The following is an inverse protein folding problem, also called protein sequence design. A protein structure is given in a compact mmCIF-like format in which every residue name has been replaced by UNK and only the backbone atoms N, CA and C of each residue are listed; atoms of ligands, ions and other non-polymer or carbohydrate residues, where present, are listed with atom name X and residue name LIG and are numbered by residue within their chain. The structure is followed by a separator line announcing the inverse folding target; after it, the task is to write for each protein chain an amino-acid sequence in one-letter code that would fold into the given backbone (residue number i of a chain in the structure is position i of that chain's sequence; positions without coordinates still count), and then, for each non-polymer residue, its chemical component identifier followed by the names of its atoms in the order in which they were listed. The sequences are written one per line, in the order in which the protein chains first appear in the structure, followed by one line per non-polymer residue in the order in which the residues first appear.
data_IF_543056754924
#
_entry.id   IF_543056754924
#
_cell.length_a   1.000
_cell.length_b   1.000
_cell.length_c   1.000
_cell.angle_alpha   90.00
_cell.angle_beta   90.00
_cell.angle_gamma   90.00
#
_symmetry.space_group_name_H-M   'P 1'
#
loop_
_entity.id
_entity.type
_entity.pdbx_description
1 polymer ?
#
# COMPACT_ATOMS: atom_id res chain seq x y z
N UNK A 1 -29.55 34.39 -23.70
CA UNK A 1 -29.21 32.76 -23.87
C UNK A 1 -27.70 32.98 -24.02
N UNK A 2 -26.86 34.01 -24.52
CA UNK A 2 -25.58 33.52 -24.40
C UNK A 2 -24.32 32.99 -23.39
N UNK A 3 -24.87 33.41 -22.00
CA UNK A 3 -24.29 32.75 -20.95
C UNK A 3 -24.79 31.48 -21.06
N UNK A 4 -25.56 31.02 -21.28
CA UNK A 4 -26.22 29.30 -20.87
C UNK A 4 -25.23 28.52 -21.96
N UNK A 5 -25.10 29.26 -22.89
CA UNK A 5 -24.58 28.15 -24.13
C UNK A 5 -22.55 28.33 -23.65
N UNK A 6 -22.52 29.19 -23.13
CA UNK A 6 -20.67 29.18 -22.61
C UNK A 6 -20.63 28.31 -21.42
N UNK A 7 -21.76 28.18 -20.72
CA UNK A 7 -22.14 27.02 -19.19
C UNK A 7 -21.69 25.39 -19.56
N UNK A 8 -23.03 25.37 -21.05
CA UNK A 8 -23.03 24.45 -21.64
C UNK A 8 -21.47 23.63 -21.90
N UNK A 9 -20.75 24.48 -23.02
CA UNK A 9 -19.92 24.08 -23.54
C UNK A 9 -18.89 23.63 -22.58
N UNK A 10 -18.56 24.40 -21.58
CA UNK A 10 -17.44 24.75 -20.39
C UNK A 10 -18.20 23.14 -19.82
N UNK A 11 -19.30 23.38 -19.32
CA UNK A 11 -19.86 21.76 -18.33
C UNK A 11 -18.75 20.22 -19.73
N UNK A 12 -19.67 20.58 -20.50
CA UNK A 12 -19.20 19.18 -21.77
C UNK A 12 -18.06 19.28 -21.63
N UNK A 13 -17.32 20.40 -21.69
CA UNK A 13 -15.24 20.03 -21.71
C UNK A 13 -15.16 19.12 -20.28
N UNK A 14 -15.75 19.86 -19.36
CA UNK A 14 -15.21 19.67 -17.88
C UNK A 14 -15.67 17.64 -17.60
N UNK A 15 -16.69 17.13 -18.09
CA UNK A 15 -17.15 16.35 -18.44
C UNK A 15 -16.22 14.97 -19.50
N UNK A 16 -15.30 15.84 -20.41
CA UNK A 16 -15.05 14.95 -21.56
C UNK A 16 -13.35 14.49 -20.90
N UNK A 17 -13.30 15.95 -19.88
CA UNK A 17 -11.35 15.46 -18.96
C UNK A 17 -11.97 14.26 -18.15
N UNK A 18 -13.07 14.65 -17.66
CA UNK A 18 -13.37 13.70 -16.50
C UNK A 18 -13.35 12.36 -16.67
N UNK A 19 -13.66 12.02 -18.04
CA UNK A 19 -13.80 10.60 -18.78
C UNK A 19 -12.66 10.18 -19.16
N UNK A 20 -11.55 11.25 -19.69
CA UNK A 20 -10.44 10.70 -19.59
C UNK A 20 -9.19 10.20 -18.71
N UNK A 21 -9.62 10.66 -17.09
CA UNK A 21 -9.15 10.34 -16.48
C UNK A 21 -9.84 8.81 -15.60
N UNK A 22 -11.35 8.63 -15.97
CA UNK A 22 -11.66 7.39 -16.13
C UNK A 22 -11.26 6.22 -16.62
N UNK A 23 -10.87 6.28 -18.11
CA UNK A 23 -10.71 5.86 -19.26
C UNK A 23 -9.18 5.42 -18.74
N UNK A 24 -8.38 6.28 -18.68
CA UNK A 24 -6.76 5.70 -17.81
C UNK A 24 -6.98 5.25 -16.02
N UNK A 25 -7.59 5.21 -15.33
CA UNK A 25 -8.11 4.67 -14.25
C UNK A 25 -7.90 3.13 -14.98
N UNK A 26 -9.13 2.71 -16.04
CA UNK A 26 -9.86 1.76 -16.37
C UNK A 26 -7.97 0.63 -16.46
N UNK A 27 -7.68 1.36 -17.41
CA UNK A 27 -6.50 1.17 -18.21
C UNK A 27 -5.74 0.81 -17.01
N UNK A 28 -5.22 1.17 -15.68
CA UNK A 28 -4.36 0.65 -14.97
C UNK A 28 -4.97 -0.41 -13.61
N UNK A 29 -6.59 -0.18 -13.67
CA UNK A 29 -7.22 -1.65 -13.18
C UNK A 29 -7.59 -2.80 -14.01
N UNK A 30 -7.03 -2.83 -15.35
CA UNK A 30 -7.11 -3.51 -16.47
C UNK A 30 -5.66 -5.06 -15.12
N UNK A 31 -6.65 -6.12 -15.75
CA UNK A 31 -5.89 -7.13 -14.95
C UNK A 31 -5.57 -7.72 -13.78
N UNK A 32 -6.06 -6.52 -13.26
CA UNK A 32 -6.15 -6.56 -11.77
C UNK A 32 -7.31 -6.82 -11.25
N UNK A 33 -7.42 -7.38 -9.61
CA UNK A 33 -8.98 -7.44 -8.74
C UNK A 33 -9.78 -6.95 -8.46
N UNK A 34 -10.71 -6.54 -9.14
CA UNK A 34 -12.04 -5.43 -8.60
C UNK A 34 -12.74 -5.44 -7.69
N UNK A 35 -13.59 -4.92 -6.91
CA UNK A 35 -14.80 -5.04 -6.22
C UNK A 35 -15.77 -4.73 -7.22
N UNK A 36 -16.69 -6.01 -6.71
CA UNK A 36 -17.84 -6.13 -7.61
C UNK A 36 -18.92 -4.67 -8.08
N UNK A 37 -18.35 -4.31 -6.72
CA UNK A 37 -19.08 -2.52 -6.83
C UNK A 37 -18.38 -1.92 -7.64
N UNK A 38 -17.76 -2.06 -7.85
CA UNK A 38 -16.71 -1.01 -8.80
C UNK A 38 -17.19 -1.20 -10.27
N UNK A 39 -16.88 -2.31 -10.47
CA UNK A 39 -16.80 -3.07 -11.84
C UNK A 39 -18.73 -2.76 -12.18
N UNK A 40 -19.70 -2.66 -11.32
CA UNK A 40 -21.18 -2.36 -11.72
C UNK A 40 -21.11 -0.90 -12.26
N UNK A 41 -20.49 0.37 -11.45
CA UNK A 41 -20.27 1.37 -10.70
C UNK A 41 -19.84 1.75 -12.47
N UNK A 42 -18.62 1.44 -12.95
CA UNK A 42 -17.76 2.11 -14.40
C UNK A 42 -18.62 1.46 -15.33
N UNK A 43 -19.31 0.09 -15.52
CA UNK A 43 -20.21 0.03 -16.33
C UNK A 43 -21.30 0.63 -16.61
N UNK A 44 -22.24 1.51 -15.52
CA UNK A 44 -23.18 2.27 -14.81
C UNK A 44 -22.94 3.28 -15.62
N UNK A 45 -21.78 3.86 -15.50
CA UNK A 45 -21.01 5.09 -15.92
C UNK A 45 -20.89 5.48 -17.45
N UNK A 46 -20.10 4.07 -18.20
CA UNK A 46 -19.84 3.79 -19.40
C UNK A 46 -21.26 4.23 -20.43
N UNK A 47 -22.45 3.63 -20.08
CA UNK A 47 -23.96 3.75 -20.50
C UNK A 47 -24.41 5.29 -20.02
N UNK A 48 -24.45 6.00 -19.15
CA UNK A 48 -24.64 7.60 -18.74
C UNK A 48 -23.77 8.50 -19.85
N UNK A 49 -22.45 8.04 -19.70
CA UNK A 49 -21.68 8.92 -21.03
C UNK A 49 -21.78 8.93 -22.56
N UNK A 50 -22.57 7.61 -22.82
CA UNK A 50 -22.66 7.41 -24.01
C UNK A 50 -23.35 8.28 -24.78
N UNK A 51 -24.86 8.03 -23.30
CA UNK A 51 -25.84 8.84 -23.83
C UNK A 51 -25.91 10.33 -23.74
N UNK A 52 -25.41 10.75 -22.86
CA UNK A 52 -25.02 11.85 -22.87
C UNK A 52 -23.92 12.78 -23.75
N UNK A 53 -23.25 11.93 -24.32
CA UNK A 53 -21.99 11.84 -25.67
C UNK A 53 -23.48 12.48 -26.71
N UNK A 54 -24.37 11.52 -27.28
CA UNK A 54 -25.64 11.86 -28.22
C UNK A 54 -26.00 12.52 -27.89
N UNK A 55 -26.38 12.97 -26.87
CA UNK A 55 -27.00 14.43 -26.40
C UNK A 55 -26.31 15.84 -26.63
N UNK A 56 -24.81 16.06 -26.62
CA UNK A 56 -24.20 17.21 -27.24
C UNK A 56 -24.27 16.97 -28.70
N UNK A 57 -24.15 15.90 -29.02
CA UNK A 57 -24.01 16.06 -30.76
C UNK A 57 -24.91 16.37 -30.96
N UNK A 58 -26.32 16.05 -30.57
CA UNK A 58 -28.16 16.47 -31.43
C UNK A 58 -28.19 17.32 -30.60
N UNK A 59 -27.40 18.46 -30.47
CA UNK A 59 -27.43 19.56 -29.40
C UNK A 59 -28.39 20.14 -28.91
N UNK A 60 -28.84 19.51 -27.92
CA UNK A 60 -30.15 19.01 -27.28
C UNK A 60 -30.07 20.78 -25.80
N UNK A 61 -30.65 21.24 -26.00
CA UNK A 61 -30.82 22.35 -24.53
C UNK A 61 -30.40 22.19 -23.18
N UNK A 62 -29.77 23.31 -22.70
CA UNK A 62 -29.35 23.10 -21.31
C UNK A 62 -29.80 22.28 -20.14
N UNK A 63 -31.36 21.78 -20.38
CA UNK A 63 -32.25 22.16 -19.55
C UNK A 63 -32.15 20.42 -19.37
N UNK A 64 -32.27 19.58 -20.27
CA UNK A 64 -32.71 18.43 -20.82
C UNK A 64 -31.49 17.66 -19.96
N UNK A 65 -30.04 18.48 -20.46
CA UNK A 65 -28.40 17.95 -20.18
C UNK A 65 -27.67 17.82 -18.81
N UNK A 66 -28.77 19.22 -17.97
CA UNK A 66 -28.36 19.44 -16.52
C UNK A 66 -28.30 17.79 -15.81
N UNK A 67 -29.81 17.01 -15.91
CA UNK A 67 -29.69 16.16 -15.07
C UNK A 67 -29.24 14.94 -15.13
N UNK A 68 -28.48 14.89 -16.47
CA UNK A 68 -27.25 13.46 -16.82
C UNK A 68 -26.22 13.85 -16.87
N UNK A 69 -25.77 15.33 -16.94
CA UNK A 69 -24.62 15.52 -16.32
C UNK A 69 -24.79 15.52 -14.83
N UNK A 70 -25.69 15.76 -14.33
CA UNK A 70 -25.27 15.48 -12.60
C UNK A 70 -25.15 14.27 -12.28
N UNK A 71 -26.13 13.14 -12.94
CA UNK A 71 -26.10 11.60 -12.81
C UNK A 71 -24.54 10.83 -13.18
N UNK A 72 -24.12 11.90 -13.93
CA UNK A 72 -22.73 10.98 -14.64
C UNK A 72 -21.80 11.43 -12.78
N UNK A 73 -21.70 12.96 -12.77
CA UNK A 73 -20.91 13.44 -11.82
C UNK A 73 -21.32 12.60 -10.85
N UNK A 74 -22.13 12.42 -10.41
CA UNK A 74 -22.60 11.32 -8.66
C UNK A 74 -22.19 10.22 -8.86
N UNK A 75 -21.80 9.62 -10.00
CA UNK A 75 -21.05 8.27 -10.63
C UNK A 75 -19.87 8.67 -10.33
N UNK A 76 -19.43 9.63 -11.11
CA UNK A 76 -17.49 9.75 -10.65
C UNK A 76 -17.72 9.74 -9.22
N UNK A 77 -18.12 11.02 -8.81
CA UNK A 77 -17.85 10.77 -7.23
C UNK A 77 -18.04 8.94 -6.35
N UNK A 78 -19.07 8.52 -6.53
CA UNK A 78 -19.40 6.82 -5.55
C UNK A 78 -17.77 6.16 -6.16
N UNK A 79 -17.50 6.76 -7.65
CA UNK A 79 -16.30 5.52 -8.41
C UNK A 79 -15.43 5.84 -7.37
N UNK A 80 -14.92 7.36 -6.84
CA UNK A 80 -13.85 7.76 -6.20
C UNK A 80 -13.73 7.48 -4.91
N UNK A 81 -15.23 7.35 -4.13
CA UNK A 81 -14.86 7.12 -2.78
C UNK A 81 -15.02 5.26 -3.14
N UNK A 82 -15.26 4.74 -3.64
CA UNK A 82 -15.22 2.91 -3.79
C UNK A 82 -13.82 2.57 -4.39
N UNK A 83 -12.92 3.35 -4.89
CA UNK A 83 -11.45 2.95 -5.02
C UNK A 83 -11.03 3.61 -3.63
N UNK A 84 -11.19 4.53 -2.93
CA UNK A 84 -10.47 5.42 -2.01
C UNK A 84 -10.58 4.34 -0.49
N UNK A 85 -12.10 3.45 -0.42
CA UNK A 85 -12.44 2.50 0.64
C UNK A 85 -11.91 0.94 -0.16
N UNK A 86 -11.07 0.52 -1.44
CA UNK A 86 -10.55 -0.24 -1.47
C UNK A 86 -9.63 -0.95 -1.37
N UNK A 87 -9.02 -1.90 -1.43
CA UNK A 87 -8.05 -2.64 -1.25
C UNK A 87 -6.27 -1.70 -1.73
N UNK A 88 -6.94 -1.02 -3.06
CA UNK A 88 -5.68 0.41 -3.11
C UNK A 88 -5.78 1.55 -2.83
N UNK A 89 -6.15 1.69 -1.29
CA UNK A 89 -6.02 2.92 -0.73
C UNK A 89 -4.70 3.57 -0.42
N UNK A 90 -3.65 2.44 -0.85
CA UNK A 90 -2.07 2.77 0.06
C UNK A 90 -1.21 2.93 -1.79
N UNK A 91 -2.11 3.10 -2.61
CA UNK A 91 -1.45 3.10 -3.98
C UNK A 91 -1.61 4.53 -4.32
N UNK A 92 -0.24 5.29 -4.21
CA UNK A 92 -0.01 6.92 -4.37
C UNK A 92 -0.69 7.39 -5.76
N UNK A 93 -1.08 6.26 -7.03
CA UNK A 93 -1.43 6.63 -8.18
C UNK A 93 -2.82 6.56 -8.00
N UNK A 94 -2.98 5.57 -7.35
CA UNK A 94 -4.84 5.49 -7.18
C UNK A 94 -5.35 6.80 -6.54
N UNK A 95 -4.33 7.49 -4.82
CA UNK A 95 -4.89 8.41 -4.17
C UNK A 95 -4.95 9.54 -5.26
N UNK A 96 -3.81 9.70 -6.25
CA UNK A 96 -3.82 11.07 -7.34
C UNK A 96 -5.20 10.89 -8.06
N UNK A 97 -5.48 10.00 -8.72
CA UNK A 97 -6.27 10.00 -9.61
C UNK A 97 -7.86 10.20 -8.79
N UNK A 98 -7.79 9.52 -7.47
CA UNK A 98 -9.09 9.97 -6.68
C UNK A 98 -9.47 11.83 -6.34
N UNK A 99 -8.63 12.07 -6.17
CA UNK A 99 -7.77 13.65 -5.86
C UNK A 99 -8.99 14.32 -6.73
N UNK A 100 -7.60 14.37 -8.07
CA UNK A 100 -8.55 14.32 -9.55
C UNK A 100 -9.52 14.60 -10.06
N UNK A 101 -10.09 13.40 -9.68
CA UNK A 101 -11.85 13.16 -9.75
C UNK A 101 -12.85 13.65 -9.06
N UNK A 102 -12.43 13.50 -7.40
CA UNK A 102 -13.20 14.68 -6.49
C UNK A 102 -13.11 16.04 -6.86
N UNK A 103 -11.69 17.04 -7.33
CA UNK A 103 -11.89 18.22 -7.87
C UNK A 103 -12.52 18.63 -9.16
N UNK A 104 -12.56 17.56 -9.84
CA UNK A 104 -13.21 17.91 -11.45
C UNK A 104 -14.65 17.94 -10.81
N UNK A 105 -15.09 16.56 -10.48
CA UNK A 105 -16.89 16.88 -10.20
C UNK A 105 -17.00 18.02 -9.03
N UNK A 106 -16.39 18.43 -8.46
CA UNK A 106 -16.60 19.98 -7.92
C UNK A 106 -16.87 20.87 -8.82
N UNK A 107 -15.91 21.23 -9.17
CA UNK A 107 -15.94 22.16 -10.60
C UNK A 107 -17.05 21.68 -11.53
N UNK A 108 -17.30 21.20 -12.04
CA UNK A 108 -18.50 20.83 -12.83
C UNK A 108 -19.60 20.61 -12.50
N UNK A 109 -19.58 20.39 -10.67
CA UNK A 109 -20.79 21.02 -9.69
C UNK A 109 -21.37 22.29 -9.42
N UNK A 110 -19.97 23.42 -9.65
CA UNK A 110 -20.25 24.57 -9.16
C UNK A 110 -20.71 25.60 -10.78
N UNK A 111 -20.53 24.79 -11.52
CA UNK A 111 -20.81 25.21 -12.90
C UNK A 111 -22.36 24.70 -13.20
N UNK A 112 -23.34 23.90 -12.74
CA UNK A 112 -24.22 23.37 -12.47
C UNK A 112 -25.23 23.83 -11.72
N UNK A 113 -24.45 24.68 -10.12
CA UNK A 113 -25.19 25.42 -9.04
C UNK A 113 -25.19 26.70 -9.78
N UNK A 114 -24.52 27.09 -10.99
CA UNK A 114 -24.56 28.94 -10.89
C UNK A 114 -25.58 29.16 -12.25
N UNK A 115 -26.57 27.62 -12.60
CA UNK A 115 -27.79 27.97 -13.16
C UNK A 115 -28.64 28.65 -12.64
N UNK A 116 -28.61 30.30 -12.21
CA UNK A 116 -29.89 30.64 -11.69
C UNK A 116 -31.17 29.55 -11.86
N UNK A 117 -31.86 29.28 -10.11
CA UNK A 117 -33.25 29.37 -10.24
C UNK A 117 -33.70 30.36 -9.95
N UNK A 118 -35.06 30.85 -10.95
CA UNK A 118 -35.86 31.66 -10.99
C UNK A 118 -36.58 31.15 -10.18
N UNK A 119 -36.76 32.24 -8.92
CA UNK A 119 -37.90 32.43 -8.38
C UNK A 119 -39.03 33.55 -8.94
N UNK A 120 -40.33 33.32 -8.96
CA UNK A 120 -41.58 33.14 -9.52
C UNK A 120 -42.18 34.06 -8.25
N UNK A 121 -41.90 35.38 -7.97
CA UNK A 121 -42.88 35.91 -7.10
C UNK A 121 -44.23 36.09 -7.59
N UNK A 122 -45.83 35.64 -7.51
CA UNK A 122 -47.29 36.62 -8.12
C UNK A 122 -47.11 37.10 -6.94
N UNK A 123 -47.18 38.85 -7.19
CA UNK A 123 -47.25 39.43 -5.83
C UNK A 123 -48.48 39.97 -6.70
N UNK A 124 -49.55 39.90 -6.37
CA UNK A 124 -50.98 40.59 -6.25
C UNK A 124 -51.32 41.63 -7.26
N UNK A 125 -51.55 41.65 -8.21
CA UNK A 125 -52.31 42.64 -9.12
C UNK A 125 -53.85 43.57 -8.85
N UNK A 126 -54.22 42.70 -7.33
CA UNK A 126 -55.82 43.42 -6.89
C UNK A 126 -54.86 44.61 -6.67
N UNK A 127 -53.94 44.88 -6.08
CA UNK A 127 -53.46 46.26 -5.01
C UNK A 127 -53.32 47.35 -6.17
N UNK A 128 -52.88 47.44 -7.52
CA UNK A 128 -53.26 48.45 -8.36
C UNK A 128 -54.56 48.39 -8.86
N UNK A 129 -55.63 47.48 -8.91
CA UNK A 129 -57.10 47.74 -9.41
C UNK A 129 -57.48 48.76 -8.48
N UNK A 130 -57.87 48.52 -7.14
CA UNK A 130 -58.27 49.45 -5.96
C UNK A 130 -57.91 50.86 -6.40
N UNK A 131 -57.01 51.32 -6.87
CA UNK A 131 -56.16 52.73 -6.61
C UNK A 131 -57.54 53.57 -7.75
N UNK A 132 -57.06 52.82 -9.23
CA UNK A 132 -57.92 53.10 -10.34
C UNK A 132 -59.60 53.71 -9.99
N UNK A 133 -59.78 52.49 -9.01
CA UNK A 133 -61.37 52.98 -8.64
C UNK A 133 -61.47 54.02 -8.29
N UNK A 134 -60.59 54.12 -6.43
CA UNK A 134 -60.91 55.51 -6.20
C UNK A 134 -60.90 56.45 -6.81
N UNK A 135 -59.79 56.71 -7.97
CA UNK A 135 -60.12 57.80 -9.03
C UNK A 135 -61.45 58.41 -9.62
N UNK A 136 -61.92 57.18 -9.80
CA UNK A 136 -62.74 57.23 -11.11
C UNK A 136 -64.51 57.90 -9.80
N UNK A 137 -64.24 57.04 -8.94
CA UNK A 137 -65.62 58.07 -7.72
C UNK A 137 -65.17 59.18 -7.20
N UNK A 138 -64.38 59.75 -7.88
CA UNK A 138 -63.68 61.30 -7.57
C UNK A 138 -64.62 62.40 -8.49
N UNK A 139 -64.64 61.70 -9.41
CA UNK A 139 -65.25 62.52 -11.02
C UNK A 139 -66.66 62.88 -10.78
N UNK A 140 -67.69 62.13 -9.98
CA UNK A 140 -68.62 61.73 -9.84
C UNK A 140 -69.58 63.14 -8.28
N UNK A 141 -68.26 63.06 -7.66
CA UNK A 141 -69.09 63.69 -6.37
C UNK A 141 -69.03 65.30 -6.10
N UNK A 142 -69.24 66.31 -7.26
CA UNK A 142 -69.38 67.46 -7.35
C UNK A 142 -70.41 67.76 -7.30
N UNK A 143 -71.57 67.19 -6.85
CA UNK A 143 -72.95 68.00 -7.01
C UNK A 143 -73.94 67.41 -5.80
N UNK A 144 -73.97 67.67 -4.37
CA UNK A 144 -74.96 67.51 -3.81
C UNK A 144 -74.71 67.77 -2.51
N UNK A 145 -75.48 68.64 -1.64
CA UNK A 145 -75.30 69.36 -0.96
C UNK A 145 -75.69 69.17 0.90
N UNK A 146 -76.16 67.23 0.34
CA UNK A 146 -76.61 67.09 1.54
C UNK A 146 -75.72 65.33 2.47
N UNK A 147 -74.55 65.56 1.46
CA UNK A 147 -74.09 64.15 1.85
C UNK A 147 -72.55 64.46 2.71
N UNK A 148 -72.12 66.00 3.06
CA UNK A 148 -71.60 66.37 3.72
C UNK A 148 -71.21 65.60 5.38
N UNK A 149 -72.51 65.26 5.94
CA UNK A 149 -72.37 64.55 7.17
C UNK A 149 -71.96 63.16 7.15
N UNK A 150 -72.10 62.56 6.05
CA UNK A 150 -71.81 61.11 6.28
C UNK A 150 -70.16 60.94 5.58
N UNK A 151 -69.97 62.21 4.69
CA UNK A 151 -68.57 62.17 4.17
C UNK A 151 -67.49 62.29 5.11
N UNK A 152 -68.40 63.20 6.05
CA UNK A 152 -67.24 63.51 7.12
C UNK A 152 -66.84 62.27 8.45
N UNK A 153 -68.40 61.70 8.51
CA UNK A 153 -68.10 60.59 9.58
C UNK A 153 -67.15 59.50 8.60
N UNK A 154 -67.01 59.13 7.18
CA UNK A 154 -66.55 57.81 6.64
C UNK A 154 -64.99 58.49 6.76
N UNK A 155 -64.42 60.11 6.33
CA UNK A 155 -63.60 60.44 6.66
C UNK A 155 -62.51 60.45 7.96
N UNK A 156 -63.29 60.31 8.77
CA UNK A 156 -63.02 60.45 10.11
C UNK A 156 -62.91 58.43 10.55
N UNK A 157 -63.45 58.04 10.11
CA UNK A 157 -63.03 56.56 10.18
C UNK A 157 -61.99 55.91 8.91
N UNK A 158 -62.11 56.39 8.01
CA UNK A 158 -60.74 56.26 7.02
C UNK A 158 -59.40 57.22 8.05
N UNK A 159 -59.36 57.91 8.46
CA UNK A 159 -58.48 58.71 9.30
C UNK A 159 -57.62 57.69 10.74
N UNK A 160 -58.65 57.45 11.25
CA UNK A 160 -58.54 56.27 12.70
C UNK A 160 -58.08 54.98 11.69
N UNK A 161 -58.85 54.38 10.52
CA UNK A 161 -57.90 53.05 10.14
C UNK A 161 -56.52 53.60 9.05
N UNK A 162 -56.31 54.84 8.91
CA UNK A 162 -55.52 54.91 8.56
C UNK A 162 -53.99 55.32 9.65
N UNK A 163 -54.54 55.40 10.68
CA UNK A 163 -53.84 55.58 11.85
C UNK A 163 -52.87 54.42 12.62
N UNK A 164 -54.50 53.35 12.56
CA UNK A 164 -54.13 52.04 13.05
C UNK A 164 -53.54 51.08 12.21
N UNK A 165 -53.58 51.51 10.95
CA UNK A 165 -52.29 50.71 10.06
C UNK A 165 -50.86 51.16 9.99
N UNK A 166 -51.18 52.64 10.31
CA UNK A 166 -49.49 53.02 10.58
C UNK A 166 -48.97 52.89 11.72
N UNK A 167 -49.61 52.71 12.87
CA UNK A 167 -49.52 51.90 14.07
C UNK A 167 -48.96 51.09 14.08
N UNK A 168 -50.22 49.81 13.05
CA UNK A 168 -49.28 48.36 12.98
C UNK A 168 -48.10 48.06 12.05
N UNK A 169 -47.87 49.35 10.93
CA UNK A 169 -46.81 49.08 10.37
C UNK A 169 -45.54 49.31 11.19
N UNK A 170 -45.42 50.23 12.07
CA UNK A 170 -44.39 50.71 12.89
C UNK A 170 -44.27 49.31 13.82
N UNK A 171 -45.26 49.18 14.19
CA UNK A 171 -45.18 47.63 15.20
C UNK A 171 -44.33 46.29 14.45
N UNK A 172 -44.74 46.37 13.03
CA UNK A 172 -44.21 45.21 12.36
C UNK A 172 -42.82 45.73 11.99
N UNK A 173 -42.49 46.81 11.55
CA UNK A 173 -40.91 47.18 11.50
C UNK A 173 -40.16 47.34 12.72
N UNK A 174 -40.50 47.75 13.75
CA UNK A 174 -40.00 47.29 15.01
C UNK A 174 -39.71 46.05 15.41
N UNK A 175 -40.82 45.12 15.18
CA UNK A 175 -40.54 43.49 15.16
C UNK A 175 -39.23 42.75 14.34
N UNK A 176 -39.74 43.11 13.26
CA UNK A 176 -38.38 43.52 12.17
C UNK A 176 -36.54 43.62 12.12
N UNK A 177 -37.08 44.85 12.50
CA UNK A 177 -35.89 45.30 13.52
C UNK A 177 -35.08 44.23 14.23
N UNK A 178 -35.89 44.44 15.26
CA UNK A 178 -35.46 42.97 16.33
C UNK A 178 -34.67 41.80 15.65
N UNK A 179 -35.96 41.37 14.85
CA UNK A 179 -35.57 39.95 14.05
C UNK A 179 -34.24 39.73 13.43
N UNK A 180 -34.10 40.62 12.52
CA UNK A 180 -32.87 41.31 11.97
C UNK A 180 -31.48 41.39 12.77
N UNK A 181 -31.79 42.06 13.92
CA UNK A 181 -30.75 42.42 15.01
C UNK A 181 -30.34 40.54 15.75
N UNK A 182 -31.38 39.91 16.11
CA UNK A 182 -31.09 38.66 16.61
C UNK A 182 -30.68 37.83 15.57
N UNK A 183 -30.98 37.85 14.25
CA UNK A 183 -30.16 37.33 13.11
C UNK A 183 -28.77 37.44 12.98
N UNK A 184 -28.52 39.03 12.43
CA UNK A 184 -26.76 39.50 12.90
C UNK A 184 -25.86 38.78 14.10
N UNK A 185 -26.63 39.17 15.40
CA UNK A 185 -25.95 38.26 16.32
C UNK A 185 -25.85 36.46 16.81
N UNK A 186 -26.67 36.03 15.80
CA UNK A 186 -26.13 34.52 15.65
C UNK A 186 -25.57 34.51 14.49
N UNK A 187 -25.57 35.30 13.57
CA UNK A 187 -24.68 35.07 12.00
C UNK A 187 -23.06 35.26 12.70
N UNK A 188 -22.95 36.41 13.65
CA UNK A 188 -21.87 37.04 14.06
C UNK A 188 -21.23 35.63 15.00
N UNK A 189 -22.39 35.35 15.99
CA UNK A 189 -21.86 34.19 16.66
C UNK A 189 -21.54 32.71 15.94
N UNK A 190 -21.78 32.67 14.97
CA UNK A 190 -22.01 31.60 13.85
C UNK A 190 -20.46 31.56 13.70
N UNK A 191 -20.07 32.98 12.50
CA UNK A 191 -18.53 33.40 12.18
C UNK A 191 -18.02 33.36 13.64
N UNK A 192 -17.81 33.57 14.55
CA UNK A 192 -16.79 32.93 15.24
C UNK A 192 -16.59 31.40 15.96
N UNK A 193 -17.57 31.20 16.42
CA UNK A 193 -17.51 29.35 16.56
C UNK A 193 -16.99 28.69 15.04
N UNK A 194 -17.13 29.12 13.92
CA UNK A 194 -16.56 28.09 12.62
C UNK A 194 -15.49 28.48 12.70
N UNK A 195 -15.03 30.25 12.87
CA UNK A 195 -13.18 30.48 12.83
C UNK A 195 -12.74 29.70 13.92
N UNK A 196 -13.13 29.44 15.31
CA UNK A 196 -12.19 28.83 16.34
C UNK A 196 -12.37 27.55 15.97
N UNK A 197 -13.32 26.87 15.58
CA UNK A 197 -13.39 25.72 14.92
C UNK A 197 -12.28 25.30 14.04
N UNK A 198 -12.37 26.08 12.48
CA UNK A 198 -11.17 26.18 11.67
C UNK A 198 -9.75 26.36 12.42
N UNK A 199 -9.65 26.94 13.64
CA UNK A 199 -7.82 27.17 14.17
C UNK A 199 -7.81 25.90 15.20
N UNK A 200 -9.03 25.55 15.68
CA UNK A 200 -8.70 24.12 16.54
C UNK A 200 -8.33 23.02 15.44
N UNK A 201 -8.98 22.89 14.54
CA UNK A 201 -8.88 21.77 13.34
C UNK A 201 -7.54 21.62 12.74
N UNK A 202 -6.74 23.09 12.34
CA UNK A 202 -5.15 23.33 11.94
C UNK A 202 -4.07 23.01 12.70
N UNK A 203 -4.66 23.33 14.22
CA UNK A 203 -3.88 22.99 14.91
C UNK A 203 -3.35 21.76 15.75
N UNK A 204 -5.00 20.60 15.48
CA UNK A 204 -4.79 19.29 15.66
C UNK A 204 -4.18 18.59 14.24
N UNK A 205 -4.35 19.51 12.80
CA UNK A 205 -3.56 18.65 11.50
C UNK A 205 -2.32 19.29 11.75
N UNK A 206 -1.65 20.18 12.25
CA UNK A 206 -0.44 20.44 12.29
C UNK A 206 0.54 19.27 13.34
N UNK A 207 -0.22 19.55 14.69
CA UNK A 207 0.20 18.08 15.77
C UNK A 207 0.03 16.90 14.99
N UNK A 208 -0.94 16.58 14.43
CA UNK A 208 -0.74 15.63 13.80
C UNK A 208 0.24 15.27 12.58
N UNK A 209 0.15 15.87 12.07
CA UNK A 209 1.79 15.89 10.91
C UNK A 209 2.96 15.74 11.80
N UNK A 210 3.35 16.83 12.66
CA UNK A 210 4.26 16.11 13.13
C UNK A 210 4.11 15.12 13.86
N UNK A 211 3.47 14.69 14.80
CA UNK A 211 3.31 12.89 15.31
C UNK A 211 3.36 12.46 14.15
N UNK A 212 2.97 12.17 13.01
CA UNK A 212 2.99 11.27 11.84
C UNK A 212 4.54 11.18 11.55
N UNK A 213 4.92 12.18 11.02
CA UNK A 213 7.05 12.40 11.35
C UNK A 213 7.67 11.67 12.04
N UNK A 214 7.37 11.76 13.19
CA UNK A 214 8.26 11.83 14.42
C UNK A 214 7.78 9.80 14.49
N UNK A 215 6.28 9.70 13.92
CA UNK A 215 6.95 7.94 13.69
C UNK A 215 7.18 7.38 12.86
N UNK A 216 6.96 8.24 11.55
CA UNK A 216 7.64 7.66 10.32
C UNK A 216 9.14 7.50 10.74
N UNK A 217 9.78 8.62 11.52
CA UNK A 217 11.13 8.77 11.67
C UNK A 217 11.62 7.44 12.36
N UNK A 218 11.09 7.29 13.54
CA UNK A 218 11.20 5.79 14.21
C UNK A 218 11.12 4.54 13.60
N UNK A 219 10.17 4.50 12.75
CA UNK A 219 9.50 3.71 11.29
C UNK A 219 10.99 3.34 10.87
N UNK A 220 11.40 4.11 10.32
CA UNK A 220 12.96 4.17 9.64
C UNK A 220 14.22 3.50 10.55
N UNK A 221 13.97 4.35 11.17
CA UNK A 221 15.11 4.05 12.61
C UNK A 221 15.44 2.35 12.85
N UNK A 222 13.80 2.18 12.99
CA UNK A 222 13.39 0.91 13.79
C UNK A 222 13.37 -0.31 12.44
N UNK A 223 13.74 0.07 11.33
CA UNK A 223 13.59 -0.98 9.99
C UNK A 223 15.35 -0.97 9.71
N UNK A 224 15.78 -0.19 9.58
CA UNK A 224 16.91 0.28 9.66
C UNK A 224 18.11 -0.54 10.56
N UNK A 225 17.59 -0.75 12.15
CA UNK A 225 18.43 -1.25 12.34
C UNK A 225 17.89 -3.05 13.04
N UNK A 226 16.55 -3.13 12.40
CA UNK A 226 16.19 -4.29 12.25
C UNK A 226 16.30 -5.22 11.24
N UNK A 227 16.84 -4.28 9.98
CA UNK A 227 17.05 -5.24 9.01
C UNK A 227 18.84 -6.03 9.12
N UNK A 228 19.78 -5.27 9.54
CA UNK A 228 20.69 -5.18 10.22
C UNK A 228 20.85 -6.65 10.85
N UNK A 229 19.72 -6.65 12.24
CA UNK A 229 19.48 -7.45 12.89
C UNK A 229 18.99 -8.56 12.34
N UNK A 230 17.98 -8.97 11.61
CA UNK A 230 17.38 -10.05 10.54
C UNK A 230 18.43 -10.35 10.41
N UNK A 231 19.46 -9.75 8.95
CA UNK A 231 20.46 -10.57 8.17
C UNK A 231 21.18 -11.45 8.92
N UNK A 232 21.82 -10.56 9.79
CA UNK A 232 22.87 -11.30 10.86
C UNK A 232 21.90 -12.59 11.58
N UNK A 233 20.74 -12.61 11.83
CA UNK A 233 20.04 -13.36 12.35
C UNK A 233 19.83 -14.62 11.52
N UNK A 234 19.62 -14.46 10.40
CA UNK A 234 19.41 -15.29 9.42
C UNK A 234 20.91 -16.75 9.41
N UNK A 235 21.92 -15.74 9.25
CA UNK A 235 23.21 -16.13 9.14
C UNK A 235 23.23 -16.79 10.43
N UNK A 236 23.07 -16.80 11.78
CA UNK A 236 23.45 -17.11 12.73
C UNK A 236 22.21 -18.61 12.61
N UNK A 237 21.32 -18.60 12.02
CA UNK A 237 19.97 -19.74 12.22
C UNK A 237 20.77 -20.60 11.30
N UNK A 238 21.37 -20.59 9.87
CA UNK A 238 21.35 -21.61 9.26
C UNK A 238 23.13 -21.49 9.31
N UNK A 239 23.98 -21.40 10.24
CA UNK A 239 25.16 -21.76 11.13
C UNK A 239 24.39 -23.01 12.25
N UNK A 240 23.57 -22.42 12.88
CA UNK A 240 22.78 -23.74 13.68
C UNK A 240 22.05 -25.26 13.12
N UNK A 241 21.69 -24.91 11.67
CA UNK A 241 21.47 -25.86 10.84
C UNK A 241 22.09 -26.77 10.36
N UNK A 242 23.52 -25.71 9.80
CA UNK A 242 24.37 -26.52 9.79
C UNK A 242 25.06 -27.35 11.01
N UNK A 243 25.23 -26.91 11.94
CA UNK A 243 26.04 -27.56 13.25
C UNK A 243 25.47 -29.08 13.53
N UNK A 244 24.34 -28.51 13.18
CA UNK A 244 23.25 -29.92 13.33
C UNK A 244 23.46 -31.19 12.54
N UNK A 245 23.91 -30.41 11.19
CA UNK A 245 23.83 -31.70 10.45
C UNK A 245 25.12 -32.25 10.76
N UNK A 246 26.12 -31.68 11.49
CA UNK A 246 27.47 -32.05 10.96
C UNK A 246 27.64 -32.82 12.19
N UNK A 247 26.82 -32.80 13.05
CA UNK A 247 26.85 -33.68 14.47
C UNK A 247 26.27 -34.73 14.39
N UNK A 248 25.08 -34.36 13.39
CA UNK A 248 24.49 -35.97 13.09
C UNK A 248 25.43 -36.85 12.29
N UNK A 249 26.19 -36.50 11.21
CA UNK A 249 27.08 -37.00 10.19
C UNK A 249 28.24 -37.29 11.12
N UNK A 250 28.67 -37.13 12.38
CA UNK A 250 29.73 -37.09 12.45
C UNK A 250 29.36 -38.44 13.54
N UNK A 251 28.21 -38.27 14.08
CA UNK A 251 27.79 -39.07 15.45
C UNK A 251 27.25 -40.72 14.47
N UNK A 252 26.76 -40.66 13.02
CA UNK A 252 26.60 -41.81 12.52
C UNK A 252 27.96 -42.25 12.19
N UNK A 253 28.68 -41.42 11.40
CA UNK A 253 30.11 -41.75 10.90
C UNK A 253 30.96 -42.73 12.09
N UNK A 254 31.20 -42.28 13.43
CA UNK A 254 31.65 -42.59 14.53
C UNK A 254 30.61 -44.33 15.22
N UNK A 255 29.28 -44.40 14.72
CA UNK A 255 29.00 -45.64 14.97
C UNK A 255 29.40 -46.93 13.97
N UNK A 256 29.91 -46.33 12.41
CA UNK A 256 30.49 -46.90 11.66
C UNK A 256 31.60 -47.89 12.00
N UNK A 257 32.19 -46.41 12.58
CA UNK A 257 33.54 -47.02 13.00
C UNK A 257 34.00 -47.63 14.33
N UNK A 258 32.76 -47.55 15.09
CA UNK A 258 32.71 -48.68 16.29
C UNK A 258 32.20 -49.92 15.91
N UNK A 259 31.42 -50.02 14.60
CA UNK A 259 31.34 -51.59 13.91
C UNK A 259 32.39 -52.10 13.91
N UNK A 260 33.21 -51.24 12.62
CA UNK A 260 34.79 -51.94 12.65
C UNK A 260 35.20 -52.43 13.60
N UNK A 261 35.39 -51.22 14.88
CA UNK A 261 36.07 -51.78 16.06
C UNK A 261 35.48 -53.00 16.19
N UNK A 262 34.52 -52.97 16.70
CA UNK A 262 33.97 -54.27 17.53
C UNK A 262 34.04 -55.88 16.58
N UNK A 263 33.73 -55.37 15.32
CA UNK A 263 34.04 -56.72 14.15
C UNK A 263 35.48 -57.07 14.22
N UNK A 264 36.20 -55.85 14.39
CA UNK A 264 37.77 -56.50 14.34
C UNK A 264 38.24 -56.99 15.88
N UNK A 265 37.83 -56.73 17.08
CA UNK A 265 38.29 -57.47 17.99
C UNK A 265 37.28 -58.43 18.72
N UNK A 266 35.93 -58.57 17.83
CA UNK A 266 35.56 -60.22 17.82
C UNK A 266 36.14 -61.36 17.00
N UNK A 267 36.75 -60.75 15.33
CA UNK A 267 37.40 -61.84 14.82
C UNK A 267 39.02 -62.15 15.32
N UNK A 268 39.58 -61.18 16.26
CA UNK A 268 40.90 -61.56 17.48
C UNK A 268 40.54 -62.35 18.42
N UNK A 269 39.30 -62.18 19.33
CA UNK A 269 38.89 -63.25 20.13
C UNK A 269 38.53 -64.45 19.23
N UNK A 270 37.62 -64.71 18.34
CA UNK A 270 37.85 -66.08 17.76
C UNK A 270 39.01 -66.82 17.47
N UNK A 271 39.76 -66.05 17.13
CA UNK A 271 41.00 -66.68 16.32
C UNK A 271 42.43 -67.36 17.50
N UNK A 272 41.57 -67.04 18.80
CA UNK A 272 42.42 -67.14 19.98
C UNK A 272 42.12 -68.38 20.64
N UNK A 273 40.35 -68.98 20.25
CA UNK A 273 40.11 -69.94 20.52
C UNK A 273 39.54 -71.27 19.58
N UNK A 274 39.34 -71.13 18.06
CA UNK A 274 39.17 -72.02 17.75
C UNK A 274 40.07 -71.73 16.41
N UNK A 275 40.19 -73.22 16.04
CA UNK A 275 41.24 -73.46 14.42
C UNK A 275 40.91 -72.26 13.26
N UNK A 276 42.20 -71.93 12.87
CA UNK A 276 42.05 -70.32 12.02
C UNK A 276 40.82 -71.11 10.64
N UNK A 277 40.11 -70.61 10.48
CA UNK A 277 39.19 -70.80 9.02
C UNK A 277 39.90 -69.23 8.23
N UNK A 278 40.47 -69.70 7.21
CA UNK A 278 41.11 -68.20 6.45
C UNK A 278 39.44 -68.13 5.35
N UNK A 279 38.56 -68.63 5.20
CA UNK A 279 37.61 -68.24 4.29
C UNK A 279 36.49 -67.07 5.00
N UNK A 280 36.28 -67.16 6.67
CA UNK A 280 35.95 -66.14 7.35
C UNK A 280 36.64 -65.09 7.81
N UNK A 281 37.59 -65.34 7.82
CA UNK A 281 38.84 -63.51 7.60
C UNK A 281 38.59 -62.86 6.59
N UNK A 282 38.25 -63.77 4.95
CA UNK A 282 38.53 -62.70 3.87
C UNK A 282 36.77 -62.24 3.61
N UNK A 283 35.92 -62.94 4.47
CA UNK A 283 34.34 -61.90 3.91
C UNK A 283 34.16 -61.10 5.53
N UNK A 284 35.34 -61.32 6.26
CA UNK A 284 35.23 -60.22 7.44
C UNK A 284 35.93 -58.62 7.05
N UNK A 285 37.09 -59.16 5.82
CA UNK A 285 38.08 -57.99 5.68
C UNK A 285 36.79 -57.30 4.29
N UNK A 286 36.33 -57.99 3.36
CA UNK A 286 35.47 -57.63 2.51
C UNK A 286 34.03 -56.69 3.36
N UNK A 287 33.82 -57.40 4.40
CA UNK A 287 32.98 -56.35 5.18
C UNK A 287 33.31 -55.12 5.58
N UNK A 288 34.62 -54.67 6.48
CA UNK A 288 35.65 -53.55 6.86
C UNK A 288 35.43 -52.87 5.86
N UNK A 289 35.65 -53.24 4.62
CA UNK A 289 36.14 -52.29 3.27
C UNK A 289 34.65 -51.62 3.30
N UNK A 290 33.59 -52.47 3.06
CA UNK A 290 32.16 -52.28 2.81
C UNK A 290 32.01 -51.34 3.69
N UNK A 291 31.78 -51.10 4.79
CA UNK A 291 31.35 -50.27 5.99
C UNK A 291 32.54 -49.06 6.29
N UNK A 292 33.63 -49.36 5.43
CA UNK A 292 34.52 -48.24 6.07
C UNK A 292 34.68 -47.30 4.66
N UNK A 293 33.76 -47.08 3.82
CA UNK A 293 33.82 -46.15 2.69
C UNK A 293 32.83 -45.24 2.83
N UNK A 294 30.72 -45.92 3.30
CA UNK A 294 30.64 -44.83 4.09
C UNK A 294 30.90 -43.85 5.30
N UNK A 295 31.63 -44.76 6.24
CA UNK A 295 32.15 -43.86 7.42
C UNK A 295 33.01 -42.87 7.01
N UNK A 296 33.98 -42.91 6.49
CA UNK A 296 34.57 -42.12 5.82
C UNK A 296 34.34 -40.34 4.49
N UNK A 297 33.32 -40.81 3.74
CA UNK A 297 32.53 -39.72 3.20
C UNK A 297 31.57 -39.33 4.38
N UNK A 298 30.87 -39.78 5.52
CA UNK A 298 30.22 -39.24 6.17
C UNK A 298 31.12 -38.71 7.37
N UNK A 299 32.09 -38.71 7.76
CA UNK A 299 32.89 -38.07 8.14
C UNK A 299 33.65 -36.84 7.59
N UNK A 300 33.56 -37.05 5.82
CA UNK A 300 34.12 -35.80 5.22
C UNK A 300 33.03 -34.51 5.09
N UNK A 301 31.88 -35.38 4.99
CA UNK A 301 30.75 -34.29 4.82
C UNK A 301 30.35 -33.37 5.92
N UNK A 302 30.60 -34.09 7.39
CA UNK A 302 30.52 -33.68 8.85
C UNK A 302 31.67 -32.36 8.67
N UNK A 303 32.62 -32.43 8.04
CA UNK A 303 33.71 -31.64 8.50
C UNK A 303 33.53 -30.55 7.38
N UNK A 304 32.84 -30.98 6.28
CA UNK A 304 32.72 -29.67 5.30
C UNK A 304 31.20 -28.43 5.80
N UNK A 305 30.50 -29.47 6.56
CA UNK A 305 29.29 -29.00 6.97
C UNK A 305 29.94 -27.85 8.61
N UNK A 306 30.65 -28.65 8.86
CA UNK A 306 31.61 -27.65 10.03
C UNK A 306 32.20 -26.23 9.54
N UNK A 307 32.87 -26.66 8.31
CA UNK A 307 33.30 -25.23 7.67
C UNK A 307 32.67 -24.40 7.65
N UNK A 308 31.29 -24.79 6.78
CA UNK A 308 30.41 -23.94 6.58
C UNK A 308 29.43 -23.35 7.50
N UNK A 309 29.62 -23.81 8.81
CA UNK A 309 29.11 -22.84 10.32
C UNK A 309 30.03 -22.42 10.44
N UNK A 310 31.16 -22.06 10.67
CA UNK A 310 32.23 -21.58 10.91
C UNK A 310 32.27 -20.16 10.04
N UNK A 311 31.59 -20.52 8.93
CA UNK A 311 31.58 -19.44 7.67
C UNK A 311 30.18 -18.41 8.08
N UNK A 312 29.32 -18.87 8.41
CA UNK A 312 28.36 -18.58 8.64
C UNK A 312 27.77 -17.36 10.06
N UNK A 313 28.79 -18.44 10.77
CA UNK A 313 28.71 -18.16 12.23
C UNK A 313 29.61 -16.81 12.25
N UNK A 314 30.56 -16.88 11.48
CA UNK A 314 31.95 -15.91 11.50
C UNK A 314 30.71 -14.41 10.53
N UNK A 315 30.03 -14.67 9.58
CA UNK A 315 29.41 -13.32 9.02
C UNK A 315 28.46 -13.24 9.96
N UNK A 316 27.67 -13.70 10.60
CA UNK A 316 26.74 -13.15 11.54
C UNK A 316 27.42 -11.99 12.84
N UNK A 317 28.48 -12.76 13.52
CA UNK A 317 29.21 -12.25 14.10
C UNK A 317 30.13 -10.49 13.87
N UNK A 318 30.40 -11.02 12.17
CA UNK A 318 31.28 -9.50 11.67
C UNK A 318 29.82 -8.72 11.42
N UNK A 319 28.33 -8.79 11.09
CA UNK A 319 27.37 -7.96 10.93
C UNK A 319 27.27 -7.66 12.45
N UNK A 320 26.53 -8.27 13.31
CA UNK A 320 26.83 -7.82 14.46
C UNK A 320 27.70 -6.95 15.21
N UNK A 321 28.64 -6.72 14.49
CA UNK A 321 29.71 -6.08 15.32
C UNK A 321 29.95 -4.79 14.69
N UNK A 322 29.75 -4.85 13.27
CA UNK A 322 29.94 -4.01 12.39
C UNK A 322 29.61 -2.62 12.76
N UNK A 323 28.46 -2.16 13.16
CA UNK A 323 27.67 -1.25 13.86
C UNK A 323 28.47 -0.51 14.90
N UNK A 324 28.55 -1.22 15.92
CA UNK A 324 29.32 -0.68 17.02
C UNK A 324 30.81 -0.24 16.77
N UNK A 325 31.47 -1.02 15.91
CA UNK A 325 32.37 -0.40 15.27
C UNK A 325 32.80 0.61 14.76
N UNK A 326 31.58 0.98 13.88
CA UNK A 326 31.62 1.95 12.61
C UNK A 326 31.17 3.42 13.53
N UNK A 327 30.10 3.77 14.53
CA UNK A 327 29.84 4.26 15.06
C UNK A 327 30.72 5.33 15.83
N UNK A 328 32.08 4.93 15.63
CA UNK A 328 33.18 6.15 16.39
C UNK A 328 34.06 6.35 15.09
N UNK A 329 33.27 5.93 13.92
CA UNK A 329 34.21 6.71 12.73
C UNK A 329 33.59 7.85 12.10
N UNK A 330 34.11 8.60 11.30
CA UNK A 330 33.45 9.86 10.68
C UNK A 330 32.67 9.16 9.29
N UNK A 331 31.54 10.36 9.28
CA UNK A 331 30.36 9.55 8.44
C UNK A 331 31.07 8.90 7.38
N UNK A 332 32.00 9.72 6.38
CA UNK A 332 32.62 9.27 5.17
C UNK A 332 33.14 8.07 5.09
N UNK A 333 33.88 7.78 6.35
CA UNK A 333 34.75 6.51 6.34
C UNK A 333 33.37 5.44 6.99
N UNK A 334 32.25 5.83 7.51
CA UNK A 334 31.29 4.73 7.62
C UNK A 334 30.77 4.46 6.05
N UNK A 335 30.58 5.18 5.35
CA UNK A 335 29.82 4.92 4.22
C UNK A 335 30.65 3.84 3.23
N UNK A 336 32.25 4.32 3.60
CA UNK A 336 33.39 3.53 2.46
C UNK A 336 33.65 1.91 3.26
N UNK A 337 33.05 1.92 4.45
CA UNK A 337 33.26 0.85 4.90
C UNK A 337 32.24 -0.18 4.93
N UNK A 338 30.42 0.39 5.02
CA UNK A 338 29.28 -0.05 4.99
C UNK A 338 29.74 -0.32 2.83
N UNK A 339 30.33 -0.06 2.41
CA UNK A 339 30.40 -0.11 1.12
C UNK A 339 31.60 -1.65 0.59
N UNK A 340 32.50 -1.38 1.26
CA UNK A 340 33.30 -2.48 1.39
C UNK A 340 32.83 -4.08 1.52
N UNK A 341 32.45 -3.94 3.15
CA UNK A 341 31.53 -5.11 3.13
C UNK A 341 30.40 -5.16 2.41
N UNK A 342 29.53 -4.95 2.21
CA UNK A 342 28.19 -4.90 1.44
C UNK A 342 28.91 -5.79 0.02
N UNK A 343 30.34 -5.56 -0.83
CA UNK A 343 30.59 -5.96 -1.72
C UNK A 343 31.50 -7.16 -1.11
N UNK A 344 32.11 -7.22 -0.39
CA UNK A 344 32.49 -8.67 0.61
C UNK A 344 31.40 -9.89 0.59
N UNK A 345 30.50 -9.18 1.42
CA UNK A 345 29.42 -10.08 1.74
C UNK A 345 28.57 -10.35 0.62
N UNK A 346 28.41 -9.48 -0.47
CA UNK A 346 27.01 -9.87 -1.41
C UNK A 346 27.46 -9.82 -2.66
N UNK A 347 29.19 -8.91 -2.99
CA UNK A 347 29.40 -9.25 -4.42
C UNK A 347 30.19 -10.14 -4.52
N UNK A 348 30.74 -11.17 -3.81
CA UNK A 348 31.36 -12.55 -3.76
C UNK A 348 30.39 -13.47 -4.47
N UNK A 349 29.67 -13.04 -5.45
CA UNK A 349 28.78 -14.40 -6.44
C UNK A 349 30.14 -15.29 -7.25
N UNK A 350 30.28 -16.32 -6.65
CA UNK A 350 30.06 -17.61 -7.28
C UNK A 350 31.68 -17.83 -7.80
N UNK A 351 32.92 -17.61 -7.53
CA UNK A 351 34.32 -17.89 -7.92
C UNK A 351 34.98 -19.13 -6.02
N UNK A 352 34.74 -19.02 -5.29
CA UNK A 352 34.88 -19.86 -3.94
C UNK A 352 33.90 -20.59 -3.20
N UNK A 353 33.45 -21.33 -4.18
CA UNK A 353 32.88 -22.91 -3.95
C UNK A 353 34.14 -23.96 -4.39
N UNK A 354 34.96 -23.69 -3.24
CA UNK A 354 35.86 -24.89 -2.95
C UNK A 354 36.84 -25.16 -4.45
N UNK A 355 37.78 -23.96 -4.89
CA UNK A 355 39.06 -24.54 -5.68
C UNK A 355 40.11 -24.98 -4.68
N UNK A 356 39.64 -25.18 -3.18
CA UNK A 356 41.13 -25.96 -2.76
C UNK A 356 40.15 -27.79 -1.66
N UNK A 357 40.85 -28.34 -1.80
CA UNK A 357 40.67 -29.72 -1.32
C UNK A 357 39.71 -30.39 -1.52
N UNK A 358 40.20 -30.84 -3.20
CA UNK A 358 39.87 -32.24 -3.85
C UNK A 358 41.21 -32.65 -4.17
N UNK A 359 41.73 -33.52 -3.39
CA UNK A 359 42.94 -34.49 -3.69
C UNK A 359 42.74 -35.88 -3.94
N UNK A 360 41.30 -36.23 -2.84
CA UNK A 360 41.33 -38.11 -3.32
C UNK A 360 39.55 -38.20 -3.30
N UNK A 361 39.80 -38.32 -5.03
CA UNK A 361 38.45 -38.85 -5.34
C UNK A 361 38.82 -40.04 -4.96
N UNK A 362 37.24 -40.77 -4.52
CA UNK A 362 37.07 -42.82 -4.24
C UNK A 362 38.19 -42.97 -5.36
N UNK A 363 38.15 -42.39 -6.75
CA UNK A 363 38.77 -43.07 -7.78
C UNK A 363 40.32 -42.82 -7.86
N UNK A 364 40.47 -41.61 -7.00
CA UNK A 364 42.17 -41.93 -6.43
C UNK A 364 43.11 -42.60 -5.37
N UNK A 365 41.73 -43.29 -4.27
CA UNK A 365 41.69 -43.98 -3.66
C UNK A 365 42.05 -45.06 -4.07
N UNK A 366 40.71 -45.44 -5.24
CA UNK A 366 40.84 -46.63 -6.04
C UNK A 366 42.17 -47.32 -6.72
N UNK A 367 42.73 -46.09 -7.50
CA UNK A 367 43.88 -46.30 -8.30
C UNK A 367 44.90 -47.01 -7.56
N UNK A 368 45.23 -45.63 -6.30
CA UNK A 368 46.25 -45.89 -5.45
C UNK A 368 46.21 -46.92 -4.99
N UNK A 369 45.37 -47.97 -4.64
CA UNK A 369 45.20 -48.64 -4.08
C UNK A 369 45.31 -50.02 -5.26
N UNK A 370 45.19 -49.78 -6.39
CA UNK A 370 44.95 -50.52 -7.24
C UNK A 370 46.91 -50.82 -7.70
N UNK A 371 47.37 -49.62 -7.78
CA UNK A 371 48.83 -49.59 -8.31
C UNK A 371 49.54 -50.03 -7.23
N UNK A 372 49.31 -49.73 -6.08
CA UNK A 372 50.00 -50.63 -5.04
C UNK A 372 49.93 -51.82 -4.60
N UNK A 373 48.86 -52.53 -4.67
CA UNK A 373 47.94 -53.75 -5.30
C UNK A 373 49.60 -54.50 -6.34
N UNK A 374 49.51 -53.45 -7.37
CA UNK A 374 49.70 -54.34 -8.99
C UNK A 374 51.72 -53.87 -8.64
N UNK A 375 52.59 -53.10 -7.95
CA UNK A 375 53.41 -52.87 -8.17
C UNK A 375 53.96 -53.87 -6.74
N UNK A 376 53.32 -54.55 -5.89
CA UNK A 376 53.12 -55.38 -5.31
C UNK A 376 53.40 -56.61 -5.79
N UNK A 377 52.50 -57.20 -6.51
CA UNK A 377 52.73 -58.28 -7.71
C UNK A 377 53.45 -58.37 -8.20
N UNK A 378 54.41 -56.93 -8.69
CA UNK A 378 55.74 -56.77 -9.87
C UNK A 378 56.63 -56.99 -8.89
N UNK A 379 57.47 -56.76 -7.78
CA UNK A 379 58.16 -56.55 -6.98
C UNK A 379 58.43 -58.54 -6.50
N UNK A 380 57.66 -58.94 -6.65
CA UNK A 380 57.44 -60.44 -6.32
C UNK A 380 58.11 -61.47 -7.39
N UNK A 381 57.23 -60.78 -8.22
CA UNK A 381 58.26 -61.89 -10.03
C UNK A 381 59.42 -61.35 -9.81
N UNK A 382 59.86 -60.48 -9.93
CA UNK A 382 61.57 -59.92 -10.05
C UNK A 382 62.14 -60.92 -8.96
N UNK A 383 61.73 -61.36 -7.40
CA UNK A 383 62.56 -61.85 -6.42
C UNK A 383 62.60 -63.09 -6.53
N UNK A 384 61.59 -63.52 -7.45
CA UNK A 384 61.51 -65.33 -8.06
C UNK A 384 62.45 -65.66 -8.77
N UNK A 385 61.94 -64.38 -9.88
CA UNK A 385 63.46 -64.69 -11.29
C UNK A 385 65.20 -65.01 -10.72
N UNK A 386 64.96 -64.12 -9.54
CA UNK A 386 66.78 -64.14 -9.15
C UNK A 386 66.94 -64.98 -8.39
N UNK A 387 65.95 -66.36 -7.98
CA UNK A 387 66.90 -67.20 -7.36
C UNK A 387 66.99 -68.23 -8.13
N UNK A 388 66.93 -68.45 -9.53
CA UNK A 388 67.21 -69.72 -9.87
C UNK A 388 68.22 -69.31 -11.01
N UNK A 389 69.17 -68.47 -10.83
CA UNK A 389 70.39 -68.52 -11.37
C UNK A 389 71.76 -68.55 -10.25
N UNK A 390 71.59 -69.30 -9.03
CA UNK A 390 72.37 -69.61 -8.15
C UNK A 390 72.60 -71.21 -8.15
#
# INVERSE_FOLDING_TARGET
MEKKGKIKEQLALHIVELNEIIRDLKGYLDNREVPAKLKSLLASYDKDYLEFRKQIDAKVTFENLQPRAKAILDRIFAISIVLSDSFYSDDDGVRFVCDQLKNGVEQAKLLLSDGVVTFNYTGSDKDKANLSQLRARREHLASDDSKDKNLKSDYDVLLKELELAQEVHSKKEAELRRKLEEVELKLDGLSDKTSRTIQDVDQQFVEAEESLNQKQARVDSLIETMSETIVAGNYEESASVEKKSADWLRTTSLIFMVVIAVVTAYSLYETTLDSFKWENSIFRLVFIVLVSVPAAYLARESDKHRKLMNKYLQISLDLKAMDPFMSSLPIEEQHRLKSEVALRIFGTKSNEVATDQYPISVHDILTKLIERIDLKASAKEVKDSNRHEH
#
